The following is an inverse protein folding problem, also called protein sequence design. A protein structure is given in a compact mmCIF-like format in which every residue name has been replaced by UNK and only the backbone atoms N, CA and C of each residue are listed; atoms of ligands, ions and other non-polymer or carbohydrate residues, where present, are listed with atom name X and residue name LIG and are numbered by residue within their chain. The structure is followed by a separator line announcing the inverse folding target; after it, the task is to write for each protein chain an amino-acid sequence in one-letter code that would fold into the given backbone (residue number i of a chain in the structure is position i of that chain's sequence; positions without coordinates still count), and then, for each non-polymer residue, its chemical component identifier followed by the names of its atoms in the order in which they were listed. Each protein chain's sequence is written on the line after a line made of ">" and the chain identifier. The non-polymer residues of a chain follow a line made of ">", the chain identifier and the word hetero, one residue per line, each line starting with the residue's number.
data_IF_208364206172
#
_entry.id   IF_208364206172
#
_cell.length_a   1.000
_cell.length_b   1.000
_cell.length_c   1.000
_cell.angle_alpha   90.00
_cell.angle_beta   90.00
_cell.angle_gamma   90.00
#
_symmetry.space_group_name_H-M   'P 1'
#
loop_
_entity.id
_entity.type
_entity.pdbx_description
1 polymer ?
#
# COMPACT_ATOMS: atom_id res chain seq x y z
N UNK A 1 12.73 1.40 -3.74
CA UNK A 1 12.23 0.84 -4.36
C UNK A 1 10.68 0.08 -3.70
N UNK A 2 9.33 0.39 -3.57
CA UNK A 2 8.69 -0.18 -3.08
C UNK A 2 8.68 -1.62 -3.39
N UNK A 3 8.33 -2.79 -1.89
CA UNK A 3 8.09 -4.15 -2.85
C UNK A 3 6.85 -4.93 -1.86
N UNK A 4 6.62 -5.84 -2.71
CA UNK A 4 5.43 -6.29 -1.97
C UNK A 4 5.24 -6.71 -0.27
N UNK A 5 7.08 -6.46 0.13
CA UNK A 5 7.11 -6.84 1.42
C UNK A 5 6.82 -6.41 2.50
N UNK A 6 7.12 -4.29 2.29
CA UNK A 6 7.01 -3.74 2.77
C UNK A 6 5.84 -3.63 3.21
N UNK A 7 5.51 -2.86 4.67
CA UNK A 7 4.08 -2.89 5.11
C UNK A 7 3.41 -1.50 4.85
N UNK A 8 2.27 -1.09 4.93
CA UNK A 8 1.90 -0.04 4.12
C UNK A 8 2.31 1.29 5.74
N UNK A 9 2.44 0.58 7.13
CA UNK A 9 3.01 1.73 7.54
C UNK A 9 4.51 2.43 7.14
N UNK A 10 5.31 1.30 6.87
CA UNK A 10 6.54 2.08 6.14
C UNK A 10 6.20 2.64 4.92
N UNK A 11 5.67 2.48 4.43
CA UNK A 11 5.09 3.26 2.76
C UNK A 11 4.54 4.50 3.16
N UNK A 12 4.15 4.62 3.77
CA UNK A 12 3.35 5.91 4.49
C UNK A 12 4.23 6.76 5.31
N UNK A 13 5.26 6.54 5.95
CA UNK A 13 6.45 7.05 6.64
C UNK A 13 7.15 7.39 5.18
N UNK A 14 7.83 6.53 4.45
CA UNK A 14 9.24 6.79 3.93
C UNK A 14 8.72 7.37 2.12
N UNK A 15 7.65 7.29 1.80
CA UNK A 15 7.19 7.33 0.77
C UNK A 15 5.47 8.18 0.98
N UNK A 16 5.48 9.52 2.34
CA UNK A 16 3.99 10.12 2.14
C UNK A 16 2.93 10.70 0.25
N UNK A 17 3.98 10.74 -0.34
CA UNK A 17 3.39 10.83 -1.52
C UNK A 17 2.78 9.98 -2.28
N UNK A 18 3.09 8.13 -2.07
CA UNK A 18 2.11 7.30 -2.15
C UNK A 18 0.81 7.11 -1.73
N UNK A 19 0.25 7.99 -0.98
CA UNK A 19 -0.58 7.49 0.22
C UNK A 19 -1.79 7.83 -0.80
N UNK A 20 -1.66 8.84 -1.41
CA UNK A 20 -2.59 9.55 -2.69
C UNK A 20 -2.93 7.88 -3.85
N UNK A 21 -2.08 7.29 -4.11
CA UNK A 21 -1.96 5.64 -5.30
C UNK A 21 -2.84 4.77 -3.88
N UNK A 22 -2.76 4.65 -2.87
CA UNK A 22 -2.97 3.68 -1.92
C UNK A 22 -4.33 3.95 -2.28
N UNK A 23 -4.73 4.99 -1.50
CA UNK A 23 -6.19 5.69 -1.69
C UNK A 23 -6.89 5.52 -2.93
N UNK A 24 -6.28 5.83 -4.34
CA UNK A 24 -6.84 5.33 -5.61
C UNK A 24 -6.85 4.41 -5.28
N UNK A 25 -6.37 3.31 -5.00
CA UNK A 25 -6.74 1.85 -4.92
C UNK A 25 -7.61 1.10 -4.28
N UNK A 26 -8.06 2.05 -3.49
CA UNK A 26 -9.55 1.52 -2.26
C UNK A 26 -9.05 1.36 -1.11
N UNK A 27 -7.70 1.55 -0.40
CA UNK A 27 -7.14 1.51 0.65
C UNK A 27 -7.27 2.51 1.40
N UNK A 28 -8.17 3.53 1.16
CA UNK A 28 -8.31 4.87 1.82
C UNK A 28 -7.91 4.77 3.61
N UNK A 29 -8.08 3.87 4.11
CA UNK A 29 -7.78 3.53 5.78
C UNK A 29 -6.22 3.44 6.06
N UNK A 30 -5.38 3.88 5.63
CA UNK A 30 -3.75 4.03 5.76
C UNK A 30 -3.11 4.55 6.89
N UNK A 31 -4.13 5.11 7.75
CA UNK A 31 -3.66 5.81 8.67
C UNK A 31 -4.14 4.78 9.74
N UNK A 32 -5.06 4.03 9.80
CA UNK A 32 -5.33 2.86 10.57
C UNK A 32 -4.20 2.10 11.21
N UNK A 33 -3.67 1.81 12.41
CA UNK A 33 -2.73 1.00 13.07
C UNK A 33 -2.85 -0.18 12.49
N UNK A 34 -3.78 -0.61 12.17
CA UNK A 34 -4.35 -2.27 12.06
C UNK A 34 -3.79 -2.26 10.19
N UNK A 35 -4.05 -1.39 9.38
CA UNK A 35 -4.08 -1.71 8.19
C UNK A 35 -2.48 -1.28 7.89
N UNK A 36 -1.58 -0.61 8.59
CA UNK A 36 -0.34 -0.28 8.99
C UNK A 36 0.54 -1.15 8.74
N UNK A 37 0.15 -2.06 9.74
CA UNK A 37 0.53 -3.26 9.90
C UNK A 37 0.47 -4.43 9.14
N UNK A 38 0.01 -4.21 7.84
CA UNK A 38 0.10 -5.35 6.94
C UNK A 38 0.89 -4.65 5.47
N UNK A 39 1.19 -5.98 5.18
CA UNK A 39 2.00 -5.65 3.69
C UNK A 39 1.47 -4.98 2.75
N UNK A 40 2.50 -4.50 1.70
CA UNK A 40 1.37 -4.24 0.56
C UNK A 40 0.73 -5.43 0.10
N UNK A 41 1.04 -7.25 0.25
CA UNK A 41 0.98 -8.32 -0.70
C UNK A 41 -0.01 -8.31 -0.23
N UNK A 42 -0.25 -8.45 1.75
CA UNK A 42 -2.03 -8.26 2.57
C UNK A 42 -2.79 -8.10 1.82
N UNK A 43 -2.16 -6.64 2.06
CA UNK A 43 -3.65 -5.49 1.14
C UNK A 43 -4.13 -5.43 0.40
N UNK A 44 -3.45 -6.04 -0.64
CA UNK A 44 -3.99 -6.42 -1.59
C UNK A 44 -4.81 -7.30 -1.82
N UNK A 45 -4.47 -8.65 -1.20
CA UNK A 45 -4.88 -9.56 -1.28
C UNK A 45 -6.59 -9.14 -0.40
N UNK A 46 -6.89 -8.69 0.85
CA UNK A 46 -8.08 -8.12 1.67
C UNK A 46 -8.78 -7.36 0.69
N UNK A 47 -8.43 -6.49 -0.17
CA UNK A 47 -8.61 -5.66 -0.98
C UNK A 47 -9.10 -6.27 -2.69
N UNK A 48 -8.59 -7.27 -2.77
CA UNK A 48 -8.99 -8.22 -4.20
C UNK A 48 -8.00 -7.33 -5.06
N UNK A 49 -7.23 -6.68 -5.40
CA UNK A 49 -6.70 -6.18 -6.03
C UNK A 49 -5.17 -6.93 -6.44
N UNK A 50 -4.92 -6.71 -8.01
CA UNK A 50 -3.44 -6.91 -8.36
C UNK A 50 -2.40 -6.53 -7.93
N UNK A 51 -1.33 -7.58 -6.95
CA UNK A 51 -0.46 -6.71 -6.49
C UNK A 51 0.65 -6.30 -7.37
N UNK A 52 0.76 -6.94 -8.75
CA UNK A 52 2.04 -6.57 -9.99
C UNK A 52 1.23 -4.98 -10.35
N UNK A 53 0.09 -4.74 -10.72
CA UNK A 53 -0.71 -3.30 -10.77
C UNK A 53 -0.55 -2.49 -9.69
N UNK A 54 -0.45 -2.60 -8.32
CA UNK A 54 -0.27 -1.92 -7.64
C UNK A 54 1.09 -1.73 -7.04
N UNK A 55 1.93 -2.86 -7.22
CA UNK A 55 3.30 -2.23 -7.38
C UNK A 55 3.66 -1.54 -8.50
N UNK A 56 3.50 -1.56 -9.60
CA UNK A 56 3.65 -0.69 -10.59
C UNK A 56 3.00 0.97 -10.17
N UNK A 57 1.63 0.72 -9.73
CA UNK A 57 1.94 2.41 -9.61
C UNK A 57 2.32 2.90 -8.20
N UNK A 58 2.80 2.62 -7.68
CA UNK A 58 3.46 3.00 -6.56
C UNK A 58 4.99 2.92 -6.34
N UNK A 59 5.43 1.98 -7.68
CA UNK A 59 6.54 2.78 -8.25
C UNK A 59 6.48 3.65 -9.32
N UNK A 60 5.79 4.26 -9.60
CA UNK A 60 5.72 4.85 -10.87
C UNK A 60 6.15 6.44 -10.99
#
# INVERSE_FOLDING_TARGET
>A
MITKDMTIGEIVKNYPEKIEVLASAGMGCVGCPSAQRETVEEAALVHGLDIEELLAKLNK
#
